data_IF_035539852893
#
_entry.id   IF_035539852893
#
_cell.length_a   1.000
_cell.length_b   1.000
_cell.length_c   1.000
_cell.angle_alpha   90.00
_cell.angle_beta   90.00
_cell.angle_gamma   90.00
#
_symmetry.space_group_name_H-M   'P 1'
#
loop_
_entity.id
_entity.type
_entity.pdbx_description
1 polymer ?
#
# COMPACT_ATOMS: atom_id res chain seq x y z
N UNK A 1 -16.22 -4.58 -7.11
CA UNK A 1 -17.08 -3.73 -7.95
C UNK A 1 -16.02 -2.80 -8.91
N UNK A 2 -16.11 -2.98 -10.36
CA UNK A 2 -14.89 -1.56 -10.86
C UNK A 2 -15.83 -0.26 -10.80
N UNK A 3 -15.14 0.68 -10.94
CA UNK A 3 -14.87 2.05 -10.84
C UNK A 3 -15.80 2.16 -12.40
N UNK A 4 -15.47 1.69 -13.62
CA UNK A 4 -16.35 1.60 -14.74
C UNK A 4 -17.49 1.65 -14.84
N UNK A 5 -18.17 0.40 -13.70
CA UNK A 5 -19.41 -0.03 -14.28
C UNK A 5 -20.65 0.82 -13.70
N UNK A 6 -21.77 1.09 -14.32
CA UNK A 6 -22.85 2.05 -13.52
C UNK A 6 -22.98 2.06 -12.25
N UNK A 7 -23.07 -0.04 -11.72
CA UNK A 7 -23.32 0.15 -10.44
C UNK A 7 -22.01 0.72 -9.25
N UNK A 8 -20.95 0.29 -9.47
CA UNK A 8 -20.41 2.49 -8.56
C UNK A 8 -20.81 3.40 -8.48
N UNK A 9 -21.43 3.77 -9.56
CA UNK A 9 -22.38 5.35 -9.33
C UNK A 9 -23.15 5.24 -8.61
N UNK A 10 -24.70 4.18 -8.25
CA UNK A 10 -24.89 3.56 -7.69
C UNK A 10 -24.56 3.50 -6.13
N UNK A 11 -23.33 2.72 -6.00
CA UNK A 11 -22.80 2.33 -4.49
C UNK A 11 -22.74 3.46 -3.67
N UNK A 12 -21.76 4.42 -4.74
CA UNK A 12 -21.47 5.98 -4.50
C UNK A 12 -22.33 6.68 -3.85
N UNK A 13 -23.24 7.09 -4.69
CA UNK A 13 -24.45 7.86 -4.51
C UNK A 13 -25.10 7.64 -3.29
N UNK A 14 -25.33 6.24 -3.02
CA UNK A 14 -25.80 5.40 -1.90
C UNK A 14 -25.23 6.22 -0.36
N UNK A 15 -23.65 5.81 -0.79
CA UNK A 15 -22.78 5.84 0.26
C UNK A 15 -22.91 7.24 1.22
N UNK A 16 -22.50 8.25 -0.92
CA UNK A 16 -22.82 9.63 0.30
C UNK A 16 -24.21 10.18 0.87
N UNK A 17 -25.21 9.52 0.48
CA UNK A 17 -26.35 9.78 0.87
C UNK A 17 -26.87 9.48 2.11
N UNK A 18 -25.82 8.43 2.58
CA UNK A 18 -25.92 8.04 4.23
C UNK A 18 -25.17 8.69 5.15
N UNK A 19 -23.72 8.87 4.62
CA UNK A 19 -22.79 9.63 4.82
C UNK A 19 -23.54 11.03 5.11
N UNK A 20 -23.78 12.00 4.59
CA UNK A 20 -24.58 12.90 4.65
C UNK A 20 -26.08 13.01 5.70
N UNK A 21 -26.52 12.32 5.80
CA UNK A 21 -28.06 12.05 6.53
C UNK A 21 -27.59 11.74 7.89
N UNK A 22 -26.10 11.28 7.93
CA UNK A 22 -25.66 10.78 9.37
C UNK A 22 -25.31 12.06 10.12
N UNK A 23 -25.62 12.67 11.14
CA UNK A 23 -24.82 13.55 11.87
C UNK A 23 -24.11 13.51 12.75
N UNK A 24 -23.76 11.95 13.25
CA UNK A 24 -22.20 11.87 14.09
C UNK A 24 -21.61 11.41 13.31
N UNK A 25 -20.17 12.07 14.10
CA UNK A 25 -19.23 11.93 13.26
C UNK A 25 -18.53 10.51 13.46
N UNK A 26 -19.11 9.62 14.30
CA UNK A 26 -18.64 8.21 14.59
C UNK A 26 -19.28 7.53 13.40
N UNK A 27 -20.67 7.57 13.43
CA UNK A 27 -21.51 6.57 12.36
C UNK A 27 -21.07 7.49 11.18
N UNK A 28 -20.57 8.23 10.69
CA UNK A 28 -19.63 9.12 9.46
C UNK A 28 -18.72 7.92 9.19
N UNK A 29 -17.78 7.74 10.05
CA UNK A 29 -16.54 6.54 9.68
C UNK A 29 -16.69 5.26 9.90
N UNK A 30 -17.87 5.36 10.26
CA UNK A 30 -18.42 4.15 10.16
C UNK A 30 -18.97 3.51 8.99
N UNK A 31 -19.52 4.33 8.34
CA UNK A 31 -20.61 4.76 7.22
C UNK A 31 -19.22 4.32 5.84
N UNK A 32 -17.98 5.16 6.62
CA UNK A 32 -17.32 4.96 4.86
C UNK A 32 -16.65 3.67 5.21
N UNK A 33 -16.17 3.45 6.63
CA UNK A 33 -15.53 1.97 6.76
C UNK A 33 -16.40 1.23 6.15
N UNK A 34 -17.39 0.23 6.31
CA UNK A 34 -18.52 0.16 5.91
C UNK A 34 -18.59 -0.26 4.54
N UNK A 35 -18.56 1.03 3.84
CA UNK A 35 -18.45 1.05 2.30
C UNK A 35 -17.51 0.96 1.95
N UNK A 36 -15.95 0.70 2.29
CA UNK A 36 -15.32 0.09 1.97
C UNK A 36 -14.65 -1.34 2.15
N UNK A 37 -15.66 -1.55 2.96
CA UNK A 37 -15.55 -3.10 3.20
C UNK A 37 -16.18 -3.38 2.33
N UNK A 38 -17.68 -3.61 1.76
CA UNK A 38 -18.46 -3.61 0.64
C UNK A 38 -17.74 -3.28 -0.87
N UNK A 39 -17.15 -2.03 -1.15
CA UNK A 39 -16.18 -2.11 -1.90
C UNK A 39 -15.00 -3.29 -2.39
N UNK A 40 -14.31 -3.28 -1.51
CA UNK A 40 -12.84 -4.10 -1.82
C UNK A 40 -13.36 -5.58 -1.67
N UNK A 41 -14.64 -6.02 -0.42
CA UNK A 41 -14.96 -7.27 -0.27
C UNK A 41 -15.77 -7.59 -1.41
N UNK A 42 -16.48 -7.15 -2.60
CA UNK A 42 -17.15 -7.59 -3.88
C UNK A 42 -16.22 -7.71 -4.89
N UNK A 43 -14.91 -7.13 -4.79
CA UNK A 43 -13.78 -8.15 -5.62
C UNK A 43 -13.03 -9.74 -5.19
N UNK A 44 -12.75 -9.51 -4.17
CA UNK A 44 -12.69 -10.67 -2.84
C UNK A 44 -12.45 -10.42 -1.56
N UNK A 45 -12.89 -11.21 -0.60
CA UNK A 45 -13.42 -11.14 0.25
C UNK A 45 -12.09 -11.86 1.22
N UNK A 46 -11.31 -12.43 0.54
CA UNK A 46 -9.63 -12.62 1.30
C UNK A 46 -8.87 -11.49 1.32
N UNK A 47 -8.88 -11.10 0.23
CA UNK A 47 -7.78 -9.44 0.45
C UNK A 47 -8.36 -8.68 1.30
N UNK A 48 -9.95 -8.60 1.59
CA UNK A 48 -10.27 -7.72 3.08
C UNK A 48 -9.97 -8.32 4.15
N UNK A 49 -9.81 -9.47 4.29
CA UNK A 49 -9.49 -10.27 5.35
C UNK A 49 -7.92 -9.77 5.80
N UNK A 50 -7.19 -9.59 4.79
CA UNK A 50 -5.72 -9.48 4.58
C UNK A 50 -5.71 -8.33 4.81
N UNK A 51 -5.99 -7.04 4.33
CA UNK A 51 -6.20 -5.45 4.96
C UNK A 51 -6.60 -5.28 6.34
N UNK A 52 -7.49 -5.66 6.75
CA UNK A 52 -7.61 -6.00 7.99
C UNK A 52 -6.80 -6.34 9.10
N UNK A 53 -6.45 -7.51 8.53
CA UNK A 53 -5.00 -7.88 9.48
C UNK A 53 -3.64 -7.06 9.25
N UNK A 54 -3.28 -6.43 8.52
CA UNK A 54 -2.27 -6.14 8.29
C UNK A 54 -2.41 -4.21 9.07
N UNK A 55 -3.66 -4.00 8.49
CA UNK A 55 -4.27 -2.92 9.47
C UNK A 55 -3.85 -3.16 10.94
N UNK A 56 -4.43 -4.14 11.32
CA UNK A 56 -4.24 -4.78 13.06
C UNK A 56 -2.95 -4.47 13.49
N UNK A 57 -2.09 -5.45 12.07
CA UNK A 57 -0.60 -5.05 13.20
C UNK A 57 0.09 -3.75 13.08
N UNK A 58 -0.33 -3.12 12.26
CA UNK A 58 0.46 -1.93 11.98
C UNK A 58 -0.43 -0.57 12.85
N UNK A 59 -1.61 -0.75 13.46
CA UNK A 59 -2.45 -0.23 14.40
C UNK A 59 -1.38 -0.14 15.94
N UNK A 60 -1.59 -1.96 16.31
CA UNK A 60 -1.13 -1.94 17.43
C UNK A 60 0.38 -1.75 17.36
N UNK A 61 1.48 -2.16 16.54
CA UNK A 61 2.89 -1.75 16.37
C UNK A 61 2.95 0.11 16.14
N UNK A 62 2.08 0.53 16.11
CA UNK A 62 2.30 2.24 15.78
C UNK A 62 1.92 2.84 17.49
N UNK A 63 0.82 2.32 18.09
CA UNK A 63 0.28 2.23 19.47
C UNK A 63 2.23 1.95 20.21
N UNK A 64 2.59 0.54 19.91
CA UNK A 64 3.60 -0.20 20.77
C UNK A 64 5.04 0.63 20.76
N UNK A 65 5.20 1.07 19.51
CA UNK A 65 6.20 2.08 18.90
C UNK A 65 6.46 3.69 20.07
N UNK A 66 4.98 3.77 20.20
CA UNK A 66 5.00 5.51 20.82
C UNK A 66 4.75 5.36 22.25
N UNK A 67 4.48 4.09 22.63
CA UNK A 67 4.72 3.69 24.21
C UNK A 67 6.16 3.71 24.71
N UNK A 68 6.98 2.26 23.65
CA UNK A 68 8.27 1.89 24.11
C UNK A 68 8.89 3.22 24.54
N UNK A 69 9.91 3.05 25.45
CA UNK A 69 11.34 3.65 26.15
C UNK A 69 12.21 3.20 25.62
N UNK A 70 12.32 2.48 25.50
CA UNK A 70 13.68 1.97 24.83
C UNK A 70 13.64 1.73 23.48
N UNK A 71 14.58 2.15 22.78
CA UNK A 71 15.20 1.91 21.14
C UNK A 71 14.85 0.93 20.70
N UNK A 72 15.47 -0.30 21.56
CA UNK A 72 15.47 -1.46 20.47
C UNK A 72 13.88 -1.55 20.57
N UNK A 73 12.92 -1.98 21.93
CA UNK A 73 11.88 -2.08 21.63
C UNK A 73 11.01 -1.35 20.35
N UNK A 74 11.00 -0.13 20.07
CA UNK A 74 10.68 0.32 18.90
C UNK A 74 11.38 0.16 17.51
N UNK A 75 12.31 -0.66 17.89
CA UNK A 75 13.01 -0.95 16.25
C UNK A 75 12.53 -2.37 15.98
N UNK A 76 12.26 -3.29 17.03
CA UNK A 76 11.13 -4.47 16.87
C UNK A 76 9.95 -4.22 16.43
N UNK A 77 9.00 -3.47 16.99
CA UNK A 77 8.02 -3.76 16.37
C UNK A 77 7.53 -2.42 15.09
N UNK A 78 9.19 -1.67 14.82
CA UNK A 78 9.01 -1.26 13.53
C UNK A 78 9.50 -2.43 12.29
N UNK A 79 10.31 -3.23 12.61
CA UNK A 79 10.75 -4.23 12.29
C UNK A 79 9.18 -5.42 11.49
N UNK A 80 8.79 -5.65 12.87
CA UNK A 80 7.19 -6.51 12.59
C UNK A 80 5.71 -5.38 11.46
N UNK A 81 6.32 -4.09 11.87
CA UNK A 81 5.40 -3.81 10.64
C UNK A 81 5.78 -3.93 9.04
N UNK A 82 7.30 -3.66 9.26
CA UNK A 82 7.91 -3.85 7.98
C UNK A 82 7.80 -5.10 7.24
N UNK A 83 8.06 -6.02 8.22
CA UNK A 83 8.57 -7.42 7.67
C UNK A 83 6.95 -8.10 7.57
N UNK A 84 6.10 -7.58 7.76
CA UNK A 84 4.20 -8.46 7.75
C UNK A 84 4.72 -7.67 6.52
N UNK A 85 4.35 -6.32 6.29
CA UNK A 85 3.81 -5.63 4.91
C UNK A 85 4.49 -6.18 3.98
N UNK A 86 5.70 -5.91 3.51
CA UNK A 86 6.46 -6.37 2.84
C UNK A 86 6.19 -8.11 2.46
N UNK A 87 6.55 -8.88 3.63
CA UNK A 87 5.94 -10.30 3.15
C UNK A 87 4.54 -10.64 2.29
N UNK A 88 3.89 -9.44 3.06
CA UNK A 88 2.09 -10.07 2.51
C UNK A 88 2.56 -9.22 0.83
N UNK A 89 3.36 -8.36 0.45
CA UNK A 89 3.33 -7.60 -1.48
C UNK A 89 4.46 -8.67 -1.77
N UNK A 90 6.12 -9.51 -1.46
CA UNK A 90 6.40 -10.27 -1.87
C UNK A 90 5.82 -11.29 -1.98
N UNK A 91 4.94 -12.47 -1.33
CA UNK A 91 3.87 -13.47 -1.37
C UNK A 91 3.21 -13.13 -2.48
N UNK A 92 2.28 -12.17 -2.61
CA UNK A 92 1.43 -11.90 -3.96
C UNK A 92 2.10 -11.64 -5.03
N UNK A 93 2.84 -10.99 -5.15
CA UNK A 93 4.00 -10.33 -6.32
C UNK A 93 4.34 -11.93 -6.74
N UNK A 94 5.06 -12.26 -5.99
CA UNK A 94 6.17 -13.41 -6.55
C UNK A 94 4.94 -15.05 -6.05
N UNK A 95 3.59 -14.47 -6.19
CA UNK A 95 3.10 -15.85 -5.71
C UNK A 95 2.89 -16.99 -7.15
N UNK A 96 2.96 -17.02 -7.98
CA UNK A 96 3.19 -18.04 -9.33
C UNK A 96 5.11 -18.30 -9.06
N UNK A 97 5.91 -17.61 -8.59
CA UNK A 97 7.09 -18.57 -8.71
C UNK A 97 6.93 -19.32 -7.78
N UNK A 98 6.58 -18.81 -6.40
CA UNK A 98 6.54 -19.73 -5.28
C UNK A 98 5.31 -20.79 -5.33
N UNK A 99 4.40 -20.55 -5.89
CA UNK A 99 3.70 -22.25 -6.43
C UNK A 99 4.25 -22.86 -7.58
N UNK A 100 5.16 -22.56 -8.74
CA UNK A 100 5.43 -23.38 -9.90
C UNK A 100 6.62 -24.24 -8.89
N UNK A 101 7.29 -23.46 -8.37
CA UNK A 101 8.56 -24.02 -7.06
C UNK A 101 7.81 -25.33 -6.22
N UNK A 102 6.93 -24.44 -5.75
CA UNK A 102 6.03 -25.54 -4.35
C UNK A 102 5.78 -26.96 -5.49
N UNK A 103 5.14 -26.58 -6.54
CA UNK A 103 4.59 -27.99 -7.68
C UNK A 103 5.30 -28.90 -7.95
N UNK A 104 6.49 -28.04 -8.85
CA UNK A 104 8.00 -29.08 -8.69
C UNK A 104 8.35 -29.77 -7.79
N UNK A 105 8.55 -29.13 -6.40
CA UNK A 105 8.85 -29.80 -5.62
C UNK A 105 8.12 -31.04 -5.01
N UNK A 106 6.78 -30.83 -5.50
CA UNK A 106 5.86 -32.10 -4.96
C UNK A 106 5.83 -33.16 -5.82
N UNK A 107 6.18 -32.67 -7.59
CA UNK A 107 5.99 -33.50 -8.29
C UNK A 107 7.24 -34.54 -8.21
N UNK A 108 8.51 -34.37 -7.55
CA UNK A 108 9.81 -35.09 -7.45
C UNK A 108 9.44 -35.39 -6.05
N UNK A 109 8.51 -35.57 -5.62
CA UNK A 109 7.67 -36.29 -4.45
C UNK A 109 6.70 -37.43 -5.07
N UNK A 110 6.29 -37.14 -6.21
CA UNK A 110 5.57 -38.22 -6.46
C UNK A 110 4.27 -37.47 -6.53
N UNK A 111 3.74 -36.71 -5.98
CA UNK A 111 2.72 -36.05 -5.16
C UNK A 111 1.91 -35.16 -6.70
N UNK A 112 1.26 -35.73 -6.88
CA UNK A 112 0.53 -34.49 -8.70
C UNK A 112 -0.49 -33.67 -7.89
N UNK A 113 0.20 -32.37 -7.57
CA UNK A 113 -0.46 -31.32 -6.87
C UNK A 113 -0.78 -30.04 -7.59
N UNK A 114 -2.14 -29.94 -7.80
CA UNK A 114 -3.11 -28.85 -8.54
C UNK A 114 -3.08 -27.89 -7.70
N UNK A 115 -1.99 -26.97 -7.21
CA UNK A 115 -2.45 -25.71 -6.82
C UNK A 115 -2.93 -24.27 -7.70
N UNK A 116 -3.97 -24.13 -7.14
CA UNK A 116 -5.00 -23.13 -8.23
C UNK A 116 -4.14 -22.08 -8.47
N UNK A 117 -4.18 -21.51 -9.64
CA UNK A 117 -3.66 -20.32 -10.22
C UNK A 117 -4.87 -19.27 -9.49
N UNK A 118 -4.16 -18.55 -8.26
CA UNK A 118 -4.74 -17.50 -8.20
C UNK A 118 -4.42 -15.86 -9.08
N UNK A 119 -5.57 -16.15 -10.38
CA UNK A 119 -5.98 -15.61 -10.78
C UNK A 119 -6.00 -13.81 -10.54
N UNK A 120 -5.29 -13.92 -9.31
CA UNK A 120 -4.87 -12.50 -8.47
C UNK A 120 -4.76 -10.97 -9.73
N UNK A 121 -5.73 -10.15 -10.38
CA UNK A 121 -5.91 -9.30 -10.41
C UNK A 121 -5.68 -8.80 -8.92
N UNK A 122 -4.26 -8.35 -9.09
CA UNK A 122 -3.70 -7.65 -7.41
C UNK A 122 -4.73 -6.76 -7.13
N UNK A 123 -5.65 -6.29 -6.27
CA UNK A 123 -6.14 -5.00 -6.01
C UNK A 123 -5.34 -3.82 -6.33
N UNK A 124 -5.80 -2.65 -7.62
CA UNK A 124 -4.59 -2.06 -7.89
C UNK A 124 -3.63 -1.20 -7.06
N UNK A 125 -4.58 -1.24 -5.67
CA UNK A 125 -4.62 -0.78 -4.78
C UNK A 125 -3.58 -1.19 -2.93
N UNK A 126 -3.04 -2.56 -3.61
CA UNK A 126 -2.49 -3.54 -2.38
C UNK A 126 -0.81 -2.73 -2.10
N UNK A 127 -0.37 -2.37 -3.09
CA UNK A 127 1.19 -1.81 -2.77
C UNK A 127 0.92 -0.41 -2.53
N UNK A 128 0.01 0.39 -2.70
CA UNK A 128 -0.55 1.99 -2.32
C UNK A 128 -0.84 1.93 -0.84
N UNK A 129 -1.88 1.21 -0.53
CA UNK A 129 -2.03 0.55 0.91
C UNK A 129 -0.73 0.15 2.19
N UNK A 130 -0.08 -0.69 1.21
CA UNK A 130 1.07 -1.04 1.72
C UNK A 130 2.07 -0.22 2.77
N UNK A 131 2.35 1.21 1.27
CA UNK A 131 3.23 1.74 1.62
C UNK A 131 2.54 2.80 2.83
N UNK A 132 0.76 3.40 2.28
CA UNK A 132 0.53 4.18 3.34
C UNK A 132 0.72 4.16 4.94
N UNK A 133 0.17 2.58 5.13
CA UNK A 133 0.26 1.85 6.41
C UNK A 133 1.78 1.73 7.18
N UNK A 134 2.65 1.07 5.84
CA UNK A 134 4.22 1.58 6.91
C UNK A 134 4.58 2.75 6.74
N UNK A 135 3.89 3.65 6.40
CA UNK A 135 4.09 5.44 6.36
C UNK A 135 3.73 5.77 7.60
N UNK A 136 2.44 5.46 8.22
CA UNK A 136 2.04 5.51 9.39
C UNK A 136 3.16 5.06 10.67
N UNK A 137 3.37 3.67 10.68
CA UNK A 137 4.56 3.12 11.77
C UNK A 137 5.89 3.78 11.51
N UNK A 138 6.31 4.24 10.24
CA UNK A 138 7.52 4.78 10.19
C UNK A 138 7.75 6.23 10.60
N UNK A 139 6.54 7.04 9.98
CA UNK A 139 6.64 8.45 11.06
C UNK A 139 5.95 8.71 12.47
N UNK A 140 5.19 7.19 13.40
CA UNK A 140 5.53 7.38 15.05
C UNK A 140 6.75 7.10 15.43
N UNK A 141 7.93 6.17 14.72
CA UNK A 141 9.07 5.43 15.05
C UNK A 141 9.92 6.91 14.87
N UNK A 142 9.85 7.79 13.54
CA UNK A 142 10.44 9.07 13.53
C UNK A 142 9.89 10.29 14.91
N UNK A 143 8.74 10.00 15.11
CA UNK A 143 8.28 11.27 15.84
C UNK A 143 7.80 12.18 15.08
N UNK A 144 7.26 12.10 13.69
CA UNK A 144 6.54 13.04 13.03
C UNK A 144 5.22 13.04 13.26
N UNK A 145 4.73 11.94 13.90
CA UNK A 145 3.16 11.69 13.82
C UNK A 145 2.62 10.99 15.37
N UNK A 146 2.01 10.63 15.84
CA UNK A 146 1.20 10.20 17.18
C UNK A 146 0.43 9.50 16.77
N UNK A 147 0.10 8.19 17.42
CA UNK A 147 -0.27 7.12 16.68
C UNK A 147 -1.82 7.25 16.63
N UNK A 148 -2.60 6.61 15.92
CA UNK A 148 -4.57 6.80 15.89
C UNK A 148 -4.53 6.51 17.28
N UNK A 149 -5.76 6.85 17.77
CA UNK A 149 -5.98 6.36 19.01
C UNK A 149 -7.25 5.25 18.74
N UNK A 150 -7.99 5.07 17.84
CA UNK A 150 -9.64 4.75 17.22
C UNK A 150 -8.74 3.73 16.39
N UNK A 151 -9.16 2.47 16.59
CA UNK A 151 -8.86 1.29 15.25
C UNK A 151 -9.59 1.66 14.07
N UNK A 152 -11.38 2.63 14.53
CA UNK A 152 -11.84 2.48 13.53
C UNK A 152 -11.49 3.73 12.41
N UNK A 153 -10.58 4.48 13.41
CA UNK A 153 -10.15 6.33 12.45
C UNK A 153 -8.99 5.61 12.03
N UNK A 154 -8.48 4.44 12.11
CA UNK A 154 -7.18 3.97 11.57
C UNK A 154 -7.95 3.30 9.97
N UNK A 155 -8.41 2.56 10.24
CA UNK A 155 -9.61 1.83 9.34
C UNK A 155 -10.51 2.20 8.32
N UNK A 156 -10.87 3.75 9.05
CA UNK A 156 -11.38 4.15 8.03
C UNK A 156 -11.13 5.06 7.23
N UNK A 157 -9.80 5.40 7.22
CA UNK A 157 -8.79 5.96 6.40
C UNK A 157 -8.55 5.43 4.99
N UNK A 158 -9.22 4.11 4.58
CA UNK A 158 -9.18 3.93 3.49
C UNK A 158 -9.29 4.77 1.91
N UNK A 159 -9.15 3.85 0.84
CA UNK A 159 -9.02 4.16 -0.03
C UNK A 159 -10.73 5.23 -0.39
N UNK A 160 -11.67 4.45 -0.26
CA UNK A 160 -13.14 5.32 -0.73
C UNK A 160 -13.29 6.23 -0.29
N UNK A 161 -12.77 6.69 1.17
CA UNK A 161 -12.65 7.72 2.25
C UNK A 161 -11.44 9.13 1.00
N UNK A 162 -10.14 8.54 0.62
CA UNK A 162 -10.14 9.12 -0.40
C UNK A 162 -9.80 9.64 -2.06
N UNK A 163 -10.26 8.48 -2.07
CA UNK A 163 -11.23 8.73 -3.76
C UNK A 163 -12.78 9.64 -3.53
N UNK A 164 -13.43 9.32 -2.82
CA UNK A 164 -14.39 10.38 -2.57
C UNK A 164 -13.87 11.54 -2.17
N UNK A 165 -12.78 12.16 -0.88
CA UNK A 165 -12.39 13.18 -1.15
C UNK A 165 -11.61 14.05 -2.51
N UNK A 166 -11.61 13.60 -3.70
CA UNK A 166 -11.00 13.34 -4.88
C UNK A 166 -12.74 14.61 -5.32
N UNK A 167 -13.84 13.67 -5.31
CA UNK A 167 -15.06 14.65 -5.85
C UNK A 167 -15.39 15.74 -5.35
N UNK A 168 -14.55 16.12 -3.98
CA UNK A 168 -15.01 17.08 -3.20
C UNK A 168 -14.19 17.79 -3.04
N UNK A 169 -13.13 17.98 -3.66
CA UNK A 169 -11.76 19.18 -4.07
C UNK A 169 -10.66 18.65 -3.04
N UNK A 170 -10.51 17.68 -2.31
CA UNK A 170 -9.13 17.07 -1.89
C UNK A 170 -8.23 16.86 -2.93
N UNK A 171 -6.94 17.85 -2.78
CA UNK A 171 -6.16 17.58 -4.17
C UNK A 171 -4.88 16.28 -3.43
N UNK A 172 -5.25 14.95 -3.85
CA UNK A 172 -4.44 13.75 -3.63
C UNK A 172 -3.03 14.40 -4.91
N UNK A 173 -2.10 14.23 -4.25
CA UNK A 173 -0.88 14.31 -5.14
C UNK A 173 -0.79 13.68 -6.30
N UNK A 174 -0.68 14.26 -7.43
CA UNK A 174 -0.30 13.75 -8.76
C UNK A 174 0.83 12.57 -8.97
N UNK A 175 0.17 11.13 -9.31
CA UNK A 175 0.87 10.09 -9.24
C UNK A 175 1.62 10.13 -10.58
N UNK A 176 1.43 10.76 -11.67
CA UNK A 176 1.74 10.78 -13.05
C UNK A 176 1.91 12.55 -13.67
N UNK A 177 2.78 12.47 -14.61
CA UNK A 177 3.03 14.02 -14.62
C UNK A 177 3.26 13.84 -16.07
N UNK A 178 2.59 13.37 -17.56
CA UNK A 178 3.10 12.92 -18.67
C UNK A 178 4.67 12.34 -18.50
N UNK A 179 4.64 11.54 -18.25
CA UNK A 179 5.95 11.02 -18.05
C UNK A 179 7.20 10.46 -19.62
N UNK A 180 5.94 10.28 -20.53
CA UNK A 180 6.57 10.20 -21.89
C UNK A 180 7.26 11.42 -22.48
N UNK A 181 6.48 12.62 -21.78
CA UNK A 181 6.81 13.54 -22.82
C UNK A 181 8.17 14.13 -21.23
N UNK A 182 8.83 13.62 -20.82
CA UNK A 182 10.33 13.51 -20.65
C UNK A 182 11.54 13.90 -21.58
N UNK A 183 12.45 14.76 -21.12
CA UNK A 183 13.58 14.77 -22.28
C UNK A 183 14.66 14.24 -21.95
N UNK A 184 14.58 13.76 -20.32
CA UNK A 184 15.75 12.86 -19.75
C UNK A 184 15.10 11.58 -18.89
N UNK A 185 15.90 10.74 -18.39
CA UNK A 185 15.45 9.43 -17.75
C UNK A 185 14.96 10.30 -16.27
N UNK A 186 16.24 11.06 -15.48
CA UNK A 186 15.58 11.29 -14.46
C UNK A 186 14.58 12.18 -14.66
N UNK A 187 13.85 12.83 -15.56
CA UNK A 187 13.05 13.60 -15.60
C UNK A 187 11.52 12.78 -15.81
N UNK A 188 11.75 11.27 -16.47
CA UNK A 188 10.98 10.32 -16.47
C UNK A 188 10.30 9.76 -15.01
N UNK A 189 11.78 9.80 -14.49
CA UNK A 189 11.19 9.00 -12.71
C UNK A 189 10.54 10.05 -11.71
N UNK A 190 11.08 11.59 -12.30
CA UNK A 190 9.88 13.00 -11.44
C UNK A 190 9.04 12.56 -11.92
N UNK A 191 8.31 12.37 -13.22
CA UNK A 191 6.88 12.74 -13.68
C UNK A 191 6.58 11.02 -13.56
N UNK A 192 6.86 9.48 -13.02
CA UNK A 192 6.28 8.67 -13.26
C UNK A 192 6.09 8.03 -11.48
N UNK A 193 4.92 7.54 -10.95
CA UNK A 193 4.68 7.46 -9.82
C UNK A 193 4.52 8.70 -8.51
N UNK A 194 5.30 9.59 -9.06
CA UNK A 194 5.64 10.67 -8.05
C UNK A 194 5.32 10.65 -6.92
N UNK A 195 4.09 10.17 -6.25
CA UNK A 195 3.75 9.41 -4.72
C UNK A 195 4.78 8.70 -4.20
N UNK A 196 5.16 7.58 -5.24
CA UNK A 196 5.70 6.47 -4.12
C UNK A 196 6.94 6.67 -4.36
N UNK A 197 7.76 7.40 -5.36
CA UNK A 197 9.08 7.97 -5.88
C UNK A 197 9.70 8.94 -4.58
N UNK A 198 8.79 9.60 -4.04
CA UNK A 198 8.63 10.42 -2.77
C UNK A 198 8.82 9.43 -1.87
N UNK A 199 7.80 8.67 -1.70
CA UNK A 199 7.87 7.69 -0.50
C UNK A 199 9.46 6.99 -0.75
N UNK A 200 10.13 6.45 -1.44
CA UNK A 200 11.34 5.84 -1.41
C UNK A 200 11.99 7.05 -1.24
N UNK A 201 12.06 8.30 -1.89
CA UNK A 201 13.69 9.31 -1.51
C UNK A 201 13.16 9.30 0.25
N UNK A 202 11.83 9.65 0.40
CA UNK A 202 11.96 10.48 2.06
C UNK A 202 11.89 8.90 3.11
N UNK A 203 11.70 8.04 3.36
CA UNK A 203 11.97 6.59 4.02
C UNK A 203 13.01 6.04 3.54
N UNK A 204 13.74 5.70 2.05
CA UNK A 204 14.75 4.62 2.24
C UNK A 204 16.41 5.89 1.36
N UNK A 205 15.98 6.30 0.59
CA UNK A 205 17.06 6.79 0.04
C UNK A 205 18.03 7.50 0.90
N UNK A 206 17.05 8.57 1.52
CA UNK A 206 17.66 9.94 2.38
C UNK A 206 18.08 9.37 3.98
N UNK A 207 17.01 8.29 4.18
CA UNK A 207 17.46 7.76 5.40
C UNK A 207 19.18 7.03 5.30
N UNK A 208 19.76 6.43 4.31
CA UNK A 208 20.33 5.95 3.92
C UNK A 208 21.75 6.44 3.85
N UNK A 209 21.46 7.90 3.39
CA UNK A 209 22.77 8.92 3.14
C UNK A 209 22.45 9.63 2.04
N UNK A 210 21.95 9.16 1.28
CA UNK A 210 20.94 9.94 0.03
C UNK A 210 22.58 9.75 -1.08
N UNK A 211 22.86 11.16 -1.49
CA UNK A 211 24.06 11.65 -2.21
C UNK A 211 25.49 12.12 -1.23
N UNK A 212 25.49 11.56 0.30
CA UNK A 212 26.31 11.52 1.22
C UNK A 212 27.50 10.58 1.11
N UNK A 213 29.01 10.37 1.58
CA UNK A 213 29.56 9.45 1.61
C UNK A 213 30.20 9.12 0.40
N UNK A 214 31.02 8.11 0.66
CA UNK A 214 32.12 7.42 -0.74
C UNK A 214 31.10 7.19 -2.07
N UNK A 215 31.53 7.03 -3.27
CA UNK A 215 30.91 6.48 -4.48
C UNK A 215 29.99 5.84 -4.33
N UNK A 216 30.87 4.47 -3.43
CA UNK A 216 30.13 3.62 -3.62
C UNK A 216 29.10 3.46 -2.46
N UNK A 217 28.90 4.09 -1.75
CA UNK A 217 27.58 4.36 -1.03
C UNK A 217 26.03 4.70 -1.63
N UNK A 218 26.87 6.06 -2.78
CA UNK A 218 25.89 6.93 -3.29
C UNK A 218 25.61 5.86 -4.49
N UNK A 219 26.15 4.90 -5.13
CA UNK A 219 26.25 3.96 -6.18
C UNK A 219 25.07 2.87 -5.50
N UNK A 220 25.18 2.33 -4.43
CA UNK A 220 24.03 1.46 -3.81
C UNK A 220 22.98 2.27 -3.23
N UNK A 221 22.88 3.15 -3.12
CA UNK A 221 21.55 3.99 -2.54
C UNK A 221 20.84 4.20 -3.67
N UNK A 222 21.34 4.41 -5.07
CA UNK A 222 20.61 4.81 -6.11
C UNK A 222 20.40 3.75 -6.93
N UNK A 223 21.25 2.46 -7.00
CA UNK A 223 20.58 1.35 -7.18
C UNK A 223 19.26 0.58 -6.21
N UNK A 224 19.48 0.84 -5.17
CA UNK A 224 18.14 1.12 -4.27
C UNK A 224 16.82 1.11 -4.94
N UNK A 225 17.32 2.77 -5.11
CA UNK A 225 16.12 3.69 -5.00
C UNK A 225 15.97 2.73 -7.00
N UNK A 226 16.79 3.17 -8.00
CA UNK A 226 15.95 2.41 -9.23
C UNK A 226 15.42 0.82 -9.15
N UNK A 227 16.19 -0.02 -8.38
CA UNK A 227 15.27 -1.22 -8.38
C UNK A 227 13.76 -0.92 -7.70
N UNK A 228 13.68 -0.32 -6.67
CA UNK A 228 12.17 -0.55 -6.29
C UNK A 228 11.61 -0.04 -7.15
N UNK A 229 12.24 1.09 -7.90
CA UNK A 229 11.09 1.69 -8.52
C UNK A 229 10.76 0.87 -9.97
N UNK A 230 11.64 0.38 -10.74
CA UNK A 230 11.78 -0.97 -11.91
C UNK A 230 10.69 -1.88 -11.52
N UNK A 231 10.62 -2.35 -10.18
CA UNK A 231 10.03 -3.30 -9.90
C UNK A 231 8.45 -2.54 -9.81
N UNK A 232 7.92 -1.65 -9.56
CA UNK A 232 6.79 -1.46 -9.79
C UNK A 232 6.06 -0.94 -10.46
N UNK A 233 6.80 0.04 -11.57
CA UNK A 233 6.80 0.44 -12.79
C UNK A 233 6.56 -0.78 -13.79
N UNK A 234 6.83 -1.58 -14.08
CA UNK A 234 7.17 -2.85 -14.60
C UNK A 234 5.71 -3.59 -14.77
N UNK A 235 5.08 -3.68 -13.26
CA UNK A 235 3.92 -4.36 -12.65
C UNK A 235 2.82 -3.57 -13.11
N UNK A 236 2.86 -1.73 -13.01
CA UNK A 236 1.85 -0.96 -13.26
C UNK A 236 1.87 -1.04 -14.78
N UNK A 237 2.83 -1.51 -15.76
CA UNK A 237 3.18 -1.76 -17.01
C UNK A 237 2.55 -2.52 -17.55
N UNK A 238 2.55 -3.77 -16.78
CA UNK A 238 1.68 -5.50 -17.39
C UNK A 238 0.30 -4.94 -17.19
N UNK A 239 -0.57 -4.48 -16.05
CA UNK A 239 -1.59 -4.42 -15.55
C UNK A 239 -2.66 -3.33 -16.25
N UNK A 240 -1.83 -2.23 -16.75
CA UNK A 240 -2.15 -1.19 -17.30
C UNK A 240 -1.94 -0.84 -18.87
N UNK A 241 -2.17 -2.07 -19.97
CA UNK A 241 -2.05 -2.61 -20.84
C UNK A 241 -2.84 -1.02 -21.57
N UNK A 242 -2.17 -0.19 -21.97
CA UNK A 242 -2.55 0.91 -23.24
C UNK A 242 -2.38 -0.17 -24.33
#
# INVERSE_FOLDING_TARGET
MSFTQPVFAWFLLITLSIFYAVRSASHRRMVLLLSSCLFYGWFDMRFLALFFFTAGIDFYCGQLIYLSKTQARRKLYLLVSLVSNFGVLGFFKYYGFFRENAVRMLELLGVESQIPLLAIILPIGLSFYTFQSLSYTIDIYFGKRTPVKSALDFSAYSDIAIGAGQLFGFQLPENFRSPYHAEDPQEFWRRWYISFSRWIRDYLYIPLGGNRGSNVVQVRNLVFFFVSEWNIGYQAFIYFQF
#
